data_IF_321752265131
#
_entry.id   IF_321752265131
#
_cell.length_a   1.000
_cell.length_b   1.000
_cell.length_c   1.000
_cell.angle_alpha   90.00
_cell.angle_beta   90.00
_cell.angle_gamma   90.00
#
_symmetry.space_group_name_H-M   'P 1'
#
loop_
_entity.id
_entity.type
_entity.pdbx_description
1 polymer ?
#
# COMPACT_ATOMS: atom_id res chain seq x y z
N UNK A 1 15.46 -55.83 -32.91
CA UNK A 1 15.57 -55.45 -34.06
C UNK A 1 14.37 -54.69 -34.21
N UNK A 2 13.60 -54.32 -33.25
CA UNK A 2 13.61 -52.62 -33.18
C UNK A 2 13.06 -51.30 -33.99
N UNK A 3 11.55 -51.78 -33.93
CA UNK A 3 10.63 -50.75 -34.67
C UNK A 3 10.65 -49.68 -33.53
N UNK A 4 10.35 -48.56 -34.10
CA UNK A 4 10.25 -47.11 -33.35
C UNK A 4 9.09 -46.71 -32.65
N UNK A 5 8.61 -46.43 -31.90
CA UNK A 5 7.00 -45.72 -31.33
C UNK A 5 7.11 -44.67 -31.45
N UNK A 6 6.10 -43.60 -32.35
CA UNK A 6 5.70 -42.40 -32.91
C UNK A 6 6.18 -41.51 -31.71
N UNK A 7 6.73 -40.16 -31.50
CA UNK A 7 7.05 -39.42 -30.56
C UNK A 7 5.94 -38.22 -30.05
N UNK A 8 5.36 -38.52 -29.25
CA UNK A 8 4.48 -37.13 -28.43
C UNK A 8 4.87 -36.26 -28.69
N UNK A 9 4.08 -35.12 -28.89
CA UNK A 9 4.78 -33.54 -29.71
C UNK A 9 4.90 -33.21 -27.95
N UNK A 10 6.17 -32.68 -27.60
CA UNK A 10 6.54 -32.05 -26.59
C UNK A 10 5.20 -30.91 -26.00
N UNK A 11 5.36 -30.80 -24.75
CA UNK A 11 4.98 -29.30 -24.05
C UNK A 11 3.26 -28.81 -24.86
N UNK A 12 2.22 -29.24 -24.22
CA UNK A 12 1.60 -27.88 -24.22
C UNK A 12 2.10 -26.97 -23.30
N UNK A 13 2.13 -25.91 -23.61
CA UNK A 13 2.66 -24.88 -22.50
C UNK A 13 1.30 -24.34 -22.21
N UNK A 14 0.67 -24.38 -21.39
CA UNK A 14 -0.37 -24.10 -20.54
C UNK A 14 0.41 -22.83 -20.42
N UNK A 15 0.37 -21.22 -20.92
CA UNK A 15 0.15 -19.87 -20.96
C UNK A 15 -0.26 -19.99 -19.42
N UNK A 16 1.15 -19.61 -18.53
CA UNK A 16 0.75 -19.47 -17.14
C UNK A 16 -0.51 -17.99 -16.93
N UNK A 17 -1.02 -18.24 -16.45
CA UNK A 17 -1.93 -17.00 -16.05
C UNK A 17 -1.32 -16.38 -16.22
N UNK A 18 -2.03 -14.85 -16.88
CA UNK A 18 -1.32 -13.65 -16.38
C UNK A 18 -1.20 -13.40 -15.51
N UNK A 19 0.68 -12.76 -15.31
CA UNK A 19 0.94 -12.60 -13.40
C UNK A 19 -0.66 -11.84 -13.01
N UNK A 20 -1.10 -11.80 -11.92
CA UNK A 20 -2.07 -11.30 -11.25
C UNK A 20 -1.37 -10.18 -10.81
N UNK A 21 -2.07 -8.66 -11.38
CA UNK A 21 -0.99 -7.63 -11.10
C UNK A 21 -0.80 -7.60 -9.60
N UNK A 22 0.20 -6.95 -9.41
CA UNK A 22 1.45 -7.03 -8.42
C UNK A 22 -0.29 -6.07 -7.05
N UNK A 23 -0.67 -6.49 -5.72
CA UNK A 23 -1.33 -5.56 -5.33
C UNK A 23 -0.60 -5.59 -4.01
N UNK A 24 -0.55 -3.89 -4.04
CA UNK A 24 0.05 -3.40 -1.99
C UNK A 24 -1.18 -2.71 -1.43
N UNK A 25 -1.53 -3.14 -0.33
CA UNK A 25 -2.54 -2.89 0.69
C UNK A 25 -2.30 -2.07 1.59
N UNK A 26 -2.45 -1.34 2.31
CA UNK A 26 -2.31 -1.00 3.99
C UNK A 26 -3.82 -0.94 4.64
N UNK A 27 -3.78 -1.62 5.79
CA UNK A 27 -4.59 -1.99 6.40
C UNK A 27 -4.45 -1.27 7.80
N UNK A 28 -5.74 -0.95 8.26
CA UNK A 28 -5.53 0.01 9.63
C UNK A 28 -6.31 0.31 10.17
N UNK A 29 -6.18 0.56 11.71
CA UNK A 29 -7.46 1.35 12.68
C UNK A 29 -7.23 2.08 13.01
N UNK A 30 -7.45 3.72 12.84
CA UNK A 30 -6.92 4.90 13.75
C UNK A 30 -7.60 4.85 14.81
N UNK A 31 -8.52 4.14 15.35
CA UNK A 31 -9.30 4.35 16.23
C UNK A 31 -9.60 2.50 16.91
N UNK A 32 -8.04 2.02 17.58
CA UNK A 32 -7.90 0.91 17.81
C UNK A 32 -9.25 0.54 19.42
N UNK A 33 -9.05 -0.60 19.45
CA UNK A 33 -10.33 -1.36 20.54
C UNK A 33 -9.16 -1.06 21.99
N UNK A 34 -9.97 -0.92 22.93
CA UNK A 34 -9.46 -0.77 23.96
C UNK A 34 -8.73 0.59 24.78
N UNK A 35 -8.42 1.15 23.83
CA UNK A 35 -7.86 2.13 23.86
C UNK A 35 -6.38 2.09 24.11
N UNK A 36 -5.75 1.30 24.10
CA UNK A 36 -4.38 0.86 24.83
C UNK A 36 -3.23 0.74 23.72
N UNK A 37 -4.17 0.83 22.47
CA UNK A 37 -3.21 1.42 21.17
C UNK A 37 -3.79 2.65 20.36
N UNK A 38 -2.63 3.60 19.98
CA UNK A 38 -3.46 5.44 19.59
C UNK A 38 -3.49 4.75 17.63
N UNK A 39 -3.03 3.85 17.35
CA UNK A 39 -2.82 2.84 16.11
C UNK A 39 -2.46 1.84 16.14
N UNK A 40 -3.39 1.15 15.10
CA UNK A 40 -2.67 -0.38 14.84
C UNK A 40 -2.60 -0.17 12.76
N UNK A 41 -1.23 -1.19 12.52
CA UNK A 41 -1.52 -1.13 10.86
C UNK A 41 -0.61 -2.17 10.42
N UNK A 42 -1.16 -2.61 9.65
CA UNK A 42 -0.17 -3.28 8.48
C UNK A 42 0.21 -2.88 6.75
N UNK A 43 0.95 -2.76 6.52
CA UNK A 43 1.33 -2.22 5.52
C UNK A 43 2.05 -3.52 4.24
N UNK A 44 1.48 -4.19 3.50
CA UNK A 44 1.98 -5.38 2.37
C UNK A 44 2.10 -4.78 1.23
N UNK A 45 3.39 -4.91 0.85
CA UNK A 45 4.25 -4.70 -0.51
C UNK A 45 4.23 -5.96 -1.37
N UNK A 46 2.92 -6.27 -2.41
CA UNK A 46 3.13 -7.17 -2.82
C UNK A 46 4.04 -6.98 -4.55
N UNK A 47 4.44 -5.75 -4.69
CA UNK A 47 4.96 -5.56 -6.28
C UNK A 47 6.33 -6.18 -6.31
N UNK A 48 6.70 -6.57 -7.63
CA UNK A 48 8.26 -6.92 -7.75
C UNK A 48 8.89 -7.73 -6.86
N UNK A 49 8.85 -9.00 -6.51
CA UNK A 49 9.73 -9.27 -5.49
C UNK A 49 11.15 -9.16 -5.42
N UNK A 50 11.82 -9.52 -6.91
CA UNK A 50 12.94 -9.09 -7.18
C UNK A 50 13.73 -7.73 -7.11
N UNK A 51 12.42 -6.57 -6.82
CA UNK A 51 13.11 -5.32 -6.84
C UNK A 51 13.86 -5.26 -5.72
N UNK A 52 15.29 -4.79 -5.69
CA UNK A 52 16.18 -4.47 -4.50
C UNK A 52 15.85 -3.47 -3.12
N UNK A 53 15.72 -4.15 -2.53
CA UNK A 53 16.27 -2.99 -0.73
C UNK A 53 16.75 -3.16 0.14
N UNK A 54 17.21 -2.08 0.84
CA UNK A 54 17.69 -2.54 1.79
C UNK A 54 16.74 -2.24 3.07
N UNK A 55 17.02 -3.04 3.90
CA UNK A 55 16.31 -3.36 5.20
C UNK A 55 16.04 -1.77 6.07
N UNK A 56 14.49 -2.21 6.46
CA UNK A 56 14.30 -1.14 7.55
C UNK A 56 15.28 -0.57 9.06
N UNK A 57 15.98 0.75 8.90
CA UNK A 57 16.23 1.30 9.41
C UNK A 57 16.57 3.12 9.86
N UNK A 58 17.12 3.32 11.27
CA UNK A 58 17.21 4.79 11.34
C UNK A 58 18.13 5.16 10.51
N UNK A 59 17.69 6.72 9.98
CA UNK A 59 18.50 6.66 8.90
C UNK A 59 17.79 8.99 8.99
N UNK A 60 18.57 9.85 9.37
CA UNK A 60 18.81 10.65 9.56
C UNK A 60 16.96 11.51 10.30
N UNK A 61 16.82 10.47 11.49
CA UNK A 61 15.34 10.50 12.14
C UNK A 61 14.05 9.58 11.53
N UNK A 62 14.46 9.21 10.38
CA UNK A 62 13.16 8.32 9.86
C UNK A 62 14.02 7.10 9.67
N UNK A 63 12.54 6.00 10.44
CA UNK A 63 12.86 4.32 10.38
C UNK A 63 12.01 4.24 8.80
N UNK A 64 13.03 3.25 7.48
CA UNK A 64 12.46 2.93 6.56
C UNK A 64 12.79 1.99 6.15
N UNK A 65 12.58 1.34 5.18
CA UNK A 65 13.92 0.37 3.70
C UNK A 65 13.80 1.49 2.80
N UNK A 66 14.21 1.14 2.08
CA UNK A 66 15.67 1.91 1.09
C UNK A 66 15.07 1.17 -0.63
N UNK A 67 14.61 1.98 -1.36
CA UNK A 67 14.53 1.41 -2.61
C UNK A 67 15.83 1.42 -2.89
N UNK A 68 16.93 0.48 -3.25
CA UNK A 68 18.01 0.12 -4.16
C UNK A 68 18.00 0.50 -5.82
N UNK A 69 16.73 0.33 -6.28
CA UNK A 69 16.74 -0.11 -7.20
C UNK A 69 16.75 1.46 -8.23
N UNK A 70 16.76 2.56 -7.89
CA UNK A 70 16.83 3.97 -8.30
C UNK A 70 17.94 4.65 -7.55
N UNK A 71 18.68 5.43 -8.11
CA UNK A 71 19.49 6.47 -7.22
C UNK A 71 19.17 7.42 -6.69
N UNK A 72 17.68 7.94 -6.63
CA UNK A 72 17.22 8.84 -5.75
C UNK A 72 16.64 8.07 -4.14
N UNK A 73 16.91 7.04 -4.17
CA UNK A 73 16.92 6.14 -3.01
C UNK A 73 15.68 6.35 -2.15
N UNK A 74 14.54 6.26 -2.60
CA UNK A 74 12.95 6.56 -2.46
C UNK A 74 12.73 5.85 -0.88
N UNK A 75 11.47 5.34 -0.59
CA UNK A 75 10.31 4.47 0.11
C UNK A 75 9.11 4.75 0.05
N UNK A 76 8.74 3.48 -0.19
CA UNK A 76 7.16 3.48 0.16
C UNK A 76 6.68 3.53 1.14
N UNK A 77 7.37 3.25 2.20
CA UNK A 77 6.44 3.37 4.11
C UNK A 77 7.47 4.07 4.74
N UNK A 78 7.55 4.78 5.54
CA UNK A 78 8.55 5.59 6.64
C UNK A 78 7.73 6.15 7.48
N UNK A 79 8.16 6.26 9.05
CA UNK A 79 7.85 6.41 10.14
C UNK A 79 9.07 7.53 11.02
N UNK A 80 8.79 8.65 11.70
CA UNK A 80 9.78 9.65 12.01
C UNK A 80 8.99 9.46 13.51
N UNK A 81 10.50 9.83 14.64
CA UNK A 81 10.07 9.76 16.27
C UNK A 81 8.86 10.94 16.78
N UNK A 82 8.37 11.78 15.69
CA UNK A 82 7.02 12.08 16.10
C UNK A 82 5.82 11.56 15.87
N UNK A 83 6.43 10.24 15.39
CA UNK A 83 5.37 9.47 15.27
C UNK A 83 4.41 10.13 13.52
N UNK A 84 4.75 10.70 13.08
CA UNK A 84 4.48 11.04 11.60
C UNK A 84 4.86 9.82 10.11
N UNK A 85 3.83 9.64 9.88
CA UNK A 85 3.96 8.25 9.20
C UNK A 85 3.55 8.35 7.69
N UNK A 86 4.10 8.50 6.65
CA UNK A 86 4.42 8.37 5.08
C UNK A 86 4.09 6.53 4.55
N UNK A 87 2.99 6.86 3.52
CA UNK A 87 3.01 5.59 3.02
C UNK A 87 2.77 5.65 1.24
N UNK A 88 3.32 5.15 0.62
CA UNK A 88 3.20 5.20 -1.02
C UNK A 88 2.52 4.25 -1.52
N UNK A 89 1.43 4.06 -2.45
CA UNK A 89 0.74 3.04 -3.16
C UNK A 89 0.75 3.65 -4.69
N UNK A 90 1.10 3.32 -5.45
CA UNK A 90 0.78 2.92 -6.96
C UNK A 90 -0.61 2.51 -6.69
N UNK A 91 -0.70 3.95 -8.32
CA UNK A 91 -2.19 3.51 -8.69
C UNK A 91 -2.28 2.37 -9.77
N UNK A 92 -3.08 1.29 -9.55
CA UNK A 92 -2.93 0.07 -10.93
C UNK A 92 -3.50 1.17 -11.92
N UNK A 93 -2.50 1.15 -12.98
CA UNK A 93 -2.42 1.89 -14.61
C UNK A 93 -1.93 0.69 -15.34
N UNK A 94 -2.70 0.62 -16.99
CA UNK A 94 -1.95 0.26 -18.52
C UNK A 94 -0.86 0.84 -18.42
N UNK A 95 0.59 -0.07 -19.25
CA UNK A 95 1.54 0.85 -19.16
C UNK A 95 1.39 1.84 -20.04
N UNK A 96 0.59 1.84 -21.00
CA UNK A 96 -0.05 2.68 -22.17
C UNK A 96 -0.28 4.04 -21.22
N UNK A 97 -0.64 4.24 -20.37
CA UNK A 97 -0.84 5.65 -19.32
C UNK A 97 0.03 5.85 -18.32
N UNK A 98 1.01 5.37 -18.27
CA UNK A 98 2.32 5.64 -17.51
C UNK A 98 3.79 6.41 -18.59
N UNK A 99 3.96 7.68 -17.98
CA UNK A 99 4.55 8.87 -18.33
C UNK A 99 5.81 8.10 -18.41
N UNK A 100 6.92 7.75 -19.79
CA UNK A 100 8.41 7.59 -19.53
C UNK A 100 9.25 8.48 -18.58
N UNK A 101 8.61 10.00 -18.53
CA UNK A 101 9.23 10.96 -18.30
C UNK A 101 9.02 11.61 -16.49
N UNK A 102 8.39 10.86 -15.93
CA UNK A 102 7.76 10.66 -14.69
C UNK A 102 8.65 10.73 -13.84
N UNK A 103 8.34 11.69 -12.88
CA UNK A 103 9.69 11.76 -11.34
C UNK A 103 9.35 10.95 -10.81
N UNK A 104 10.12 9.60 -9.84
CA UNK A 104 10.15 9.24 -9.10
C UNK A 104 9.11 9.63 -7.85
N UNK A 105 8.14 8.79 -6.95
CA UNK A 105 7.48 8.96 -6.09
C UNK A 105 8.12 8.73 -4.68
N UNK A 106 9.29 8.61 -4.75
CA UNK A 106 10.15 7.82 -3.53
C UNK A 106 10.53 8.31 -2.69
N UNK A 107 10.34 10.34 -2.97
CA UNK A 107 10.76 11.33 -2.13
C UNK A 107 9.73 11.66 -0.90
N UNK A 108 8.15 11.41 -1.92
CA UNK A 108 6.85 12.15 -0.61
C UNK A 108 7.06 12.10 0.08
N UNK A 109 6.99 10.85 0.55
CA UNK A 109 6.59 9.99 1.86
C UNK A 109 8.09 10.53 2.75
N UNK A 110 9.12 10.37 2.81
CA UNK A 110 10.61 11.26 3.33
C UNK A 110 10.30 12.63 3.51
N UNK A 111 10.10 13.42 2.20
CA UNK A 111 10.03 14.34 2.53
C UNK A 111 8.71 15.45 3.21
N UNK A 112 7.11 14.21 3.48
CA UNK A 112 6.39 14.64 4.37
C UNK A 112 6.89 14.54 5.98
N UNK A 113 8.02 13.20 6.38
CA UNK A 113 8.09 13.45 7.64
C UNK A 113 9.75 14.13 7.78
N UNK A 114 9.92 15.11 7.19
CA UNK A 114 11.36 15.98 7.41
C UNK A 114 10.44 17.63 7.35
N UNK A 115 9.16 17.26 6.94
CA UNK A 115 8.76 18.98 6.68
C UNK A 115 8.30 18.94 8.04
N UNK A 116 7.51 20.59 8.41
CA UNK A 116 6.93 20.93 9.65
C UNK A 116 5.39 20.58 9.27
N UNK A 117 4.83 20.75 7.93
CA UNK A 117 3.19 20.50 7.49
C UNK A 117 2.87 19.53 8.62
N UNK A 118 1.91 19.49 8.69
CA UNK A 118 0.78 18.79 8.93
C UNK A 118 -0.02 18.35 7.80
N UNK A 119 -0.18 16.66 8.21
CA UNK A 119 -0.62 15.89 7.02
C UNK A 119 -1.69 16.20 5.50
N UNK A 120 -2.62 16.75 6.20
CA UNK A 120 -3.25 17.65 5.30
C UNK A 120 -2.72 18.90 4.52
N UNK A 121 -1.88 19.50 5.26
CA UNK A 121 -1.29 20.64 4.66
C UNK A 121 -0.12 20.11 3.38
N UNK A 122 0.25 18.69 3.72
CA UNK A 122 1.19 18.25 2.86
C UNK A 122 0.49 17.18 1.76
N UNK A 123 -0.71 16.75 1.72
CA UNK A 123 -1.34 16.44 0.57
C UNK A 123 -2.22 17.20 0.16
N UNK A 124 -2.39 18.97 0.55
CA UNK A 124 -2.94 19.96 -0.49
C UNK A 124 -1.36 20.45 -1.43
N UNK A 125 -0.53 20.26 -0.87
CA UNK A 125 0.92 20.89 -0.95
C UNK A 125 0.69 20.17 -2.55
N UNK A 126 1.09 18.80 -2.76
CA UNK A 126 1.03 17.97 -3.82
C UNK A 126 0.28 18.21 -5.35
N UNK A 127 -0.57 18.96 -4.88
CA UNK A 127 -1.53 19.23 -6.21
C UNK A 127 -0.83 20.08 -7.40
N UNK A 128 -0.17 20.98 -6.57
CA UNK A 128 0.71 21.95 -8.04
C UNK A 128 2.05 21.08 -8.54
N UNK A 129 1.87 19.71 -7.84
CA UNK A 129 3.49 18.90 -8.25
C UNK A 129 2.82 17.73 -9.27
N UNK A 130 1.36 17.25 -8.98
CA UNK A 130 0.65 16.09 -9.47
C UNK A 130 1.17 15.48 -10.57
N UNK A 131 0.95 16.30 -12.13
CA UNK A 131 0.93 16.02 -12.81
C UNK A 131 2.75 16.03 -13.63
N UNK A 132 3.51 16.37 -12.07
CA UNK A 132 4.67 15.69 -12.58
C UNK A 132 5.00 13.64 -12.39
N UNK A 133 4.06 13.14 -11.70
CA UNK A 133 4.33 11.43 -11.11
C UNK A 133 3.54 10.69 -11.74
N UNK A 134 3.77 9.58 -12.03
CA UNK A 134 2.76 8.50 -12.26
C UNK A 134 1.43 8.20 -11.39
N UNK A 135 0.94 7.46 -11.82
CA UNK A 135 -0.35 7.51 -10.77
C UNK A 135 0.12 6.90 -9.31
N UNK A 136 -0.38 7.86 -8.11
CA UNK A 136 -0.02 7.19 -6.82
C UNK A 136 -1.28 7.52 -6.12
N UNK A 137 -1.24 6.70 -4.86
CA UNK A 137 -1.70 7.48 -3.53
C UNK A 137 -0.84 7.50 -2.46
N UNK A 138 -0.82 8.92 -2.25
CA UNK A 138 -0.15 9.15 -0.84
C UNK A 138 -1.08 8.93 0.41
N UNK A 139 -0.37 8.35 1.46
CA UNK A 139 -1.27 8.24 2.84
C UNK A 139 -0.52 8.90 3.67
N UNK A 140 -1.15 10.32 4.48
CA UNK A 140 0.07 10.79 5.65
C UNK A 140 -0.61 10.71 7.16
N UNK A 141 -0.07 10.01 7.85
CA UNK A 141 -1.20 9.70 8.84
C UNK A 141 -0.11 10.65 10.37
N UNK A 142 -0.68 11.54 10.83
CA UNK A 142 0.05 12.52 11.74
C UNK A 142 -0.76 12.81 13.26
N UNK A 143 -0.39 13.56 14.19
CA UNK A 143 -1.60 13.38 15.23
C UNK A 143 -1.60 15.03 15.79
N UNK A 144 -1.67 16.17 14.61
CA UNK A 144 -1.26 17.72 15.05
C UNK A 144 -2.74 18.01 16.25
N UNK A 145 -3.75 17.32 16.27
CA UNK A 145 -4.73 17.15 17.69
C UNK A 145 -4.43 16.01 18.40
N UNK A 146 -3.35 15.71 18.45
CA UNK A 146 -2.83 14.30 20.11
C UNK A 146 -3.67 13.59 19.90
N UNK A 147 -4.90 12.85 18.46
CA UNK A 147 -4.99 12.10 18.45
C UNK A 147 -4.54 11.44 16.71
N UNK A 148 -4.38 10.08 16.35
CA UNK A 148 -4.04 9.67 14.76
C UNK A 148 -5.21 10.34 13.98
N UNK A 149 -4.47 10.92 12.76
CA UNK A 149 -5.43 11.50 11.63
C UNK A 149 -4.94 10.93 10.46
N UNK A 150 -5.88 10.86 9.60
CA UNK A 150 -5.22 10.06 8.37
C UNK A 150 -5.61 11.04 6.86
N UNK A 151 -5.00 11.48 6.13
CA UNK A 151 -5.07 11.62 5.18
C UNK A 151 -4.45 11.22 3.91
N UNK A 152 -5.50 11.55 2.63
CA UNK A 152 -4.69 11.14 1.49
C UNK A 152 -4.75 11.72 0.09
N UNK A 153 -4.01 11.86 -0.59
CA UNK A 153 -3.70 12.94 -1.83
C UNK A 153 -3.49 11.39 -3.44
N UNK A 154 -4.60 11.53 -4.21
CA UNK A 154 -4.35 10.43 -5.34
C UNK A 154 -3.99 11.79 -6.52
N UNK A 155 -3.59 11.02 -7.35
CA UNK A 155 -3.38 11.55 -8.61
C UNK A 155 -4.06 11.07 -9.89
N UNK A 156 -4.59 9.92 -9.95
CA UNK A 156 -4.70 9.65 -10.73
C UNK A 156 -6.27 8.45 -10.68
N UNK A 157 -6.98 8.81 -11.53
CA UNK A 157 -8.40 8.17 -12.06
C UNK A 157 -9.42 8.65 -11.14
N UNK A 158 -9.41 9.71 -10.52
CA UNK A 158 -9.86 10.65 -9.88
C UNK A 158 -10.47 12.30 -10.49
N UNK A 159 -11.73 12.38 -10.42
CA UNK A 159 -12.28 13.01 -11.07
C UNK A 159 -11.75 14.79 -11.07
N UNK A 160 -11.11 14.96 -9.34
CA UNK A 160 -10.53 15.71 -9.31
C UNK A 160 -9.55 15.83 -7.86
N UNK A 161 -8.77 16.52 -7.97
CA UNK A 161 -7.15 16.26 -7.10
C UNK A 161 -7.75 17.18 -5.89
N UNK A 162 -7.64 16.28 -4.95
CA UNK A 162 -8.49 16.62 -3.63
C UNK A 162 -7.58 15.85 -2.22
N UNK A 163 -7.22 16.45 -1.16
CA UNK A 163 -7.06 15.72 -0.06
C UNK A 163 -8.67 15.13 0.44
N UNK A 164 -8.20 13.77 0.53
CA UNK A 164 -9.32 12.97 1.30
C UNK A 164 -8.66 12.86 3.40
N UNK A 165 -9.93 13.71 3.86
CA UNK A 165 -9.51 12.91 5.58
C UNK A 165 -10.67 11.94 5.61
N UNK A 166 -10.08 10.71 6.37
CA UNK A 166 -10.82 9.64 6.57
C UNK A 166 -11.29 9.35 7.85
N UNK A 167 -12.49 9.17 7.99
CA UNK A 167 -12.92 8.78 9.27
C UNK A 167 -12.16 8.02 10.52
N UNK A 168 -12.04 8.21 11.55
CA UNK A 168 -11.39 7.66 12.72
C UNK A 168 -12.41 6.19 12.90
N UNK A 169 -11.74 5.01 12.42
CA UNK A 169 -12.38 3.98 12.11
C UNK A 169 -11.22 3.42 11.38
N UNK A 170 -11.38 1.56 11.26
CA UNK A 170 -10.54 0.96 10.55
C UNK A 170 -10.60 1.03 8.81
N UNK A 171 -9.42 1.12 8.07
CA UNK A 171 -9.40 1.10 6.85
C UNK A 171 -8.86 0.03 5.66
N UNK A 172 -8.96 0.24 4.51
CA UNK A 172 -8.30 -0.42 3.88
C UNK A 172 -7.88 0.18 2.31
N UNK A 173 -6.75 0.53 2.55
CA UNK A 173 -6.29 1.52 1.20
C UNK A 173 -5.39 0.53 0.20
N UNK A 174 -5.90 0.42 -1.21
CA UNK A 174 -4.91 -0.21 -2.23
C UNK A 174 -4.38 0.50 -3.64
N UNK A 175 -4.21 -0.16 -4.31
CA UNK A 175 -3.98 0.56 -5.95
C UNK A 175 -4.59 0.99 -6.37
N UNK A 176 -5.69 1.23 -5.82
CA UNK A 176 -6.96 1.53 -6.59
C UNK A 176 -7.29 3.31 -6.41
N UNK A 177 -8.07 4.07 -6.39
CA UNK A 177 -8.77 5.52 -6.32
C UNK A 177 -9.03 5.13 -5.08
N UNK A 178 -9.58 6.12 -4.32
CA UNK A 178 -10.12 6.22 -2.85
C UNK A 178 -11.43 6.09 -2.70
N UNK A 179 -12.26 5.59 -3.92
CA UNK A 179 -13.75 5.49 -4.22
C UNK A 179 -13.59 4.20 -4.73
N UNK A 180 -13.12 3.08 -4.55
CA UNK A 180 -13.46 2.22 -5.23
C UNK A 180 -12.56 0.90 -4.16
N UNK A 181 -12.95 0.01 -4.55
CA UNK A 181 -12.15 -1.38 -4.10
C UNK A 181 -11.77 -2.25 -4.35
N UNK A 182 -11.33 -3.40 -4.38
CA UNK A 182 -10.69 -4.42 -4.75
C UNK A 182 -11.14 -5.30 -4.05
N UNK A 183 -11.93 -6.47 -4.61
CA UNK A 183 -12.49 -7.82 -3.35
C UNK A 183 -11.73 -8.45 -2.62
N UNK A 184 -10.17 -8.11 -2.72
CA UNK A 184 -9.32 -8.21 -2.15
C UNK A 184 -8.77 -7.23 -0.68
N UNK A 185 -9.65 -6.36 -1.02
CA UNK A 185 -9.61 -5.64 0.11
C UNK A 185 -10.75 -5.43 0.82
N UNK A 186 -11.79 -5.60 -0.06
CA UNK A 186 -13.06 -6.00 0.96
C UNK A 186 -12.36 -7.21 1.95
N UNK A 187 -11.92 -8.40 1.17
CA UNK A 187 -11.75 -9.51 2.17
C UNK A 187 -10.44 -9.36 3.32
N UNK A 188 -9.63 -8.63 2.99
CA UNK A 188 -8.67 -8.38 4.31
C UNK A 188 -9.35 -7.34 5.13
N UNK A 189 -10.56 -6.36 4.51
CA UNK A 189 -10.96 -5.70 5.77
C UNK A 189 -11.59 -6.62 6.35
N UNK A 190 -12.45 -7.90 5.86
CA UNK A 190 -12.94 -8.30 7.00
C UNK A 190 -12.15 -9.46 7.95
N UNK A 191 -10.57 -9.34 7.41
CA UNK A 191 -9.93 -10.25 8.65
C UNK A 191 -9.37 -9.22 9.40
N UNK A 192 -8.95 -7.84 9.19
CA UNK A 192 -9.01 -6.98 9.63
C UNK A 192 -10.17 -6.59 10.93
N UNK A 193 -11.37 -6.52 10.58
CA UNK A 193 -12.18 -6.60 12.05
C UNK A 193 -12.64 -7.95 12.47
N UNK A 194 -12.27 -8.73 12.03
CA UNK A 194 -11.96 -10.35 12.63
C UNK A 194 -10.62 -9.93 14.17
N UNK A 195 -9.13 -9.49 13.46
CA UNK A 195 -8.54 -9.42 14.37
C UNK A 195 -8.83 -7.85 15.66
N UNK A 196 -8.86 -7.18 15.28
CA UNK A 196 -9.80 -5.96 16.04
C UNK A 196 -10.69 -6.90 16.84
N UNK A 197 -11.64 -6.73 16.27
CA UNK A 197 -12.63 -7.43 17.66
C UNK A 197 -12.17 -8.45 18.40
N UNK A 198 -11.23 -9.33 18.39
CA UNK A 198 -10.37 -10.25 18.99
C UNK A 198 -9.72 -9.46 19.97
N UNK A 199 -9.10 -8.57 19.69
CA UNK A 199 -8.48 -8.01 21.17
C UNK A 199 -9.08 -7.08 22.74
N UNK A 200 -8.75 -7.42 23.18
CA UNK A 200 -9.40 -7.56 24.58
C UNK A 200 -7.94 -7.00 25.46
N UNK A 201 -8.61 -6.28 26.76
CA UNK A 201 -7.06 -5.46 27.86
C UNK A 201 -5.80 -6.29 27.93
N UNK A 202 -5.99 -7.63 27.82
CA UNK A 202 -4.51 -8.86 28.03
C UNK A 202 -4.43 -8.95 27.00
N UNK A 203 -4.70 -8.52 25.60
CA UNK A 203 -3.96 -8.87 24.37
C UNK A 203 -2.78 -8.05 24.67
N UNK A 204 -1.49 -8.31 24.00
CA UNK A 204 -0.21 -7.98 24.05
C UNK A 204 -0.26 -6.99 22.74
N UNK A 205 0.85 -6.68 22.35
CA UNK A 205 1.19 -5.98 21.00
C UNK A 205 1.81 -6.90 19.96
N UNK A 206 2.68 -7.46 21.03
CA UNK A 206 3.46 -9.22 19.94
C UNK A 206 2.08 -10.31 19.33
N UNK A 207 1.16 -10.35 20.51
CA UNK A 207 -0.11 -11.00 19.77
C UNK A 207 -1.09 -10.43 18.85
N UNK A 208 -1.39 -9.21 18.49
CA UNK A 208 -1.99 -8.53 17.32
C UNK A 208 -0.98 -8.79 16.64
N UNK A 209 0.42 -8.02 17.20
CA UNK A 209 1.11 -8.12 15.75
C UNK A 209 1.66 -9.81 14.62
N UNK A 210 1.12 -10.75 15.46
CA UNK A 210 1.37 -12.07 14.97
C UNK A 210 -0.13 -11.95 14.38
N UNK A 211 -1.37 -12.13 14.71
CA UNK A 211 -2.76 -11.78 13.92
C UNK A 211 -2.67 -11.20 12.95
N UNK A 212 -1.93 -9.87 12.99
CA UNK A 212 -1.45 -9.22 11.79
C UNK A 212 -0.71 -10.09 10.80
N UNK A 213 -0.09 -10.72 10.83
CA UNK A 213 0.64 -11.35 10.13
C UNK A 213 0.47 -12.51 9.44
N UNK A 214 -0.75 -13.01 10.54
CA UNK A 214 -1.01 -14.64 9.69
C UNK A 214 -2.28 -13.89 8.37
N UNK A 215 -2.67 -12.54 9.20
CA UNK A 215 -3.97 -12.11 7.80
C UNK A 215 -3.04 -11.52 7.12
N UNK A 216 -1.84 -10.90 7.10
CA UNK A 216 -0.92 -11.00 5.68
C UNK A 216 -1.07 -11.76 4.68
N UNK A 217 -0.66 -13.37 5.45
CA UNK A 217 -0.30 -13.90 4.73
C UNK A 217 -1.47 -15.13 4.07
N UNK A 218 -2.56 -14.35 4.19
CA UNK A 218 -3.82 -15.07 3.88
C UNK A 218 -3.97 -14.98 1.78
N UNK A 219 -4.45 -16.34 1.63
CA UNK A 219 -3.37 -16.94 -0.20
C UNK A 219 -5.02 -16.79 -0.57
N UNK A 220 -6.38 -16.46 0.00
CA UNK A 220 -7.74 -16.38 -0.67
C UNK A 220 -7.29 -15.88 -2.21
N UNK A 221 -7.64 -16.42 -3.14
CA UNK A 221 -8.01 -15.45 -4.74
C UNK A 221 -9.21 -15.06 -4.74
N UNK A 222 -9.14 -13.55 -4.69
CA UNK A 222 -10.85 -12.85 -4.75
C UNK A 222 -10.98 -12.18 -6.20
N UNK A 223 -10.86 -13.45 -7.35
CA UNK A 223 -11.25 -13.58 -8.86
C UNK A 223 -12.17 -13.72 -9.21
N UNK A 224 -13.05 -13.57 -9.88
CA UNK A 224 -13.52 -12.06 -10.99
C UNK A 224 -13.25 -10.68 -10.38
N UNK A 225 -12.45 -9.67 -10.49
CA UNK A 225 -12.87 -8.27 -9.67
C UNK A 225 -12.68 -7.54 -10.58
N UNK A 226 -13.90 -7.31 -10.88
CA UNK A 226 -14.47 -5.82 -11.20
C UNK A 226 -13.70 -4.58 -11.93
N UNK A 227 -13.53 -4.30 -10.41
CA UNK A 227 -12.42 -3.22 -10.52
C UNK A 227 -11.18 -3.10 -10.66
N UNK A 228 -10.73 -4.64 -10.93
CA UNK A 228 -8.92 -4.30 -11.17
C UNK A 228 -9.57 -4.51 -12.71
N UNK A 229 -10.43 -5.23 -13.05
CA UNK A 229 -11.00 -5.65 -14.43
C UNK A 229 -11.03 -4.13 -15.31
N UNK A 230 -11.23 -3.35 -14.19
CA UNK A 230 -11.65 -1.78 -15.06
C UNK A 230 -10.47 -1.28 -15.40
N UNK A 231 -9.30 -1.33 -14.28
CA UNK A 231 -8.11 -0.38 -14.74
C UNK A 231 -6.89 -0.56 -15.19
N UNK A 232 -6.94 -2.35 -15.40
CA UNK A 232 -6.39 -3.33 -16.51
C UNK A 232 -7.02 -3.46 -17.79
N UNK A 233 -8.35 -2.81 -18.05
CA UNK A 233 -8.68 -3.39 -19.48
C UNK A 233 -8.85 -2.09 -20.06
#
# INVERSE_FOLDING_TARGET
LSSPLPSLPSTLFLARSSPSPAMCNLFLSLRPPTGRHSLILLSNRDEVLARPTAEADWRDGILAGIDLQIPLKGTWFCINKQGKIGLLLAITQLPEHRRPDAKSRGRIAPDFLLSPMEGKEYCDSLKSTADEYDGFTFVAIDRPSGEYEMHSFTNAHVDELETKEWPKAAHVVGNCPPHTTYKKMERGRELLDEVLNGIVEETTSEEIAESLFAMGQDRVQCYPDAQLDSQVS
#
